data_IF_623575150423
#
_entry.id   IF_623575150423
#
_cell.length_a   1.000
_cell.length_b   1.000
_cell.length_c   1.000
_cell.angle_alpha   90.00
_cell.angle_beta   90.00
_cell.angle_gamma   90.00
#
_symmetry.space_group_name_H-M   'P 1'
#
loop_
_entity.id
_entity.type
_entity.pdbx_description
1 polymer ?
#
# COMPACT_ATOMS: atom_id res chain seq x y z
N UNK A 1 41.01 -24.54 50.44
CA UNK A 1 40.62 -23.77 49.29
C UNK A 1 39.73 -22.92 49.24
N UNK A 2 40.18 -21.84 48.84
CA UNK A 2 39.58 -20.32 48.75
C UNK A 2 38.92 -20.26 47.42
N UNK A 3 38.04 -19.66 47.36
CA UNK A 3 36.62 -19.86 46.22
C UNK A 3 36.70 -18.38 45.91
N UNK A 4 36.77 -18.61 44.19
CA UNK A 4 36.72 -16.49 43.57
C UNK A 4 35.13 -16.12 43.78
N UNK A 5 34.79 -15.57 43.89
CA UNK A 5 33.65 -14.53 43.91
C UNK A 5 33.96 -12.92 43.07
N UNK A 6 33.06 -12.59 42.46
CA UNK A 6 33.15 -11.40 41.85
C UNK A 6 31.66 -10.56 42.55
N UNK A 7 31.97 -9.23 43.08
CA UNK A 7 31.28 -8.39 43.51
C UNK A 7 31.24 -7.56 42.84
N UNK A 8 29.87 -6.70 42.05
CA UNK A 8 29.74 -5.83 41.15
C UNK A 8 29.13 -4.76 41.88
N UNK A 9 29.60 -3.68 41.41
CA UNK A 9 28.95 -2.17 41.84
C UNK A 9 28.31 -1.42 40.63
N UNK A 10 27.31 -0.70 40.64
CA UNK A 10 27.04 0.08 39.43
C UNK A 10 26.78 1.79 40.08
N UNK A 11 26.82 2.67 39.72
CA UNK A 11 27.02 4.00 39.86
C UNK A 11 26.02 4.89 38.68
N UNK A 12 25.81 6.00 39.13
CA UNK A 12 24.80 7.38 37.94
C UNK A 12 26.27 8.26 38.05
N UNK A 13 27.17 8.50 39.00
CA UNK A 13 27.73 9.41 39.32
C UNK A 13 29.15 8.81 39.04
N UNK A 14 29.85 7.91 39.18
CA UNK A 14 31.45 7.26 39.39
C UNK A 14 31.14 8.27 40.80
N UNK A 15 30.68 8.39 41.38
CA UNK A 15 30.45 8.98 43.14
C UNK A 15 30.47 7.72 44.39
N UNK A 16 29.17 7.79 43.92
CA UNK A 16 28.42 6.91 44.76
C UNK A 16 28.04 5.80 43.98
N UNK A 17 28.86 4.53 44.65
CA UNK A 17 28.45 3.12 44.22
C UNK A 17 27.51 2.25 45.34
N UNK A 18 26.51 1.79 44.14
CA UNK A 18 25.28 1.19 45.12
C UNK A 18 26.10 -0.88 44.81
N UNK A 19 25.77 -1.48 45.67
CA UNK A 19 26.22 -2.87 45.82
C UNK A 19 25.25 -3.59 44.80
N UNK A 20 25.30 -3.98 43.63
CA UNK A 20 24.74 -5.13 42.97
C UNK A 20 24.54 -6.42 43.23
N UNK A 21 25.44 -7.19 44.04
CA UNK A 21 25.71 -8.62 44.90
C UNK A 21 27.03 -8.90 44.19
N UNK A 22 27.09 -10.31 44.61
CA UNK A 22 28.16 -11.11 44.48
C UNK A 22 27.75 -12.28 44.06
N UNK A 23 28.44 -12.86 42.51
CA UNK A 23 28.60 -13.64 41.43
C UNK A 23 29.81 -15.11 42.03
N UNK A 24 29.56 -15.86 41.71
CA UNK A 24 30.44 -16.91 41.56
C UNK A 24 30.80 -17.07 39.99
N UNK A 25 29.77 -16.84 39.44
CA UNK A 25 30.49 -16.47 37.63
C UNK A 25 30.86 -15.65 37.42
N UNK A 26 31.76 -15.56 36.25
CA UNK A 26 32.15 -14.13 35.61
C UNK A 26 31.41 -13.58 34.59
N UNK A 27 29.87 -13.66 35.23
CA UNK A 27 28.96 -13.09 34.85
C UNK A 27 27.94 -12.39 35.22
N UNK A 28 27.27 -11.70 35.29
CA UNK A 28 26.33 -10.90 35.63
C UNK A 28 24.68 -10.00 35.31
N UNK A 29 24.06 -10.24 35.40
CA UNK A 29 22.68 -9.56 34.80
C UNK A 29 22.52 -8.52 36.00
N UNK A 30 22.46 -7.33 35.42
CA UNK A 30 21.86 -6.50 36.30
C UNK A 30 20.79 -5.38 35.22
N UNK A 31 20.17 -4.89 36.31
CA UNK A 31 19.05 -3.60 36.04
C UNK A 31 19.60 -2.62 36.22
N UNK A 32 18.99 -1.85 35.17
CA UNK A 32 19.16 0.07 34.91
C UNK A 32 18.39 0.26 35.79
N UNK A 33 19.74 1.13 36.61
CA UNK A 33 18.86 2.44 38.02
C UNK A 33 17.38 2.74 37.30
N UNK A 34 16.23 3.02 38.13
CA UNK A 34 14.73 3.64 37.72
C UNK A 34 15.07 4.69 36.53
N UNK A 35 14.68 4.80 35.65
CA UNK A 35 14.91 6.21 34.92
C UNK A 35 15.99 6.86 33.87
N UNK A 36 16.94 5.87 34.21
CA UNK A 36 18.56 6.16 33.79
C UNK A 36 18.54 5.56 32.54
N UNK A 37 19.24 6.07 31.51
CA UNK A 37 19.45 5.71 29.91
C UNK A 37 21.02 5.18 30.00
N UNK A 38 21.85 6.10 30.78
CA UNK A 38 23.37 5.66 31.09
C UNK A 38 23.74 5.57 32.60
N UNK A 39 24.39 4.44 32.85
CA UNK A 39 24.78 4.42 34.08
C UNK A 39 26.71 3.71 34.27
N UNK A 40 27.12 3.70 35.00
CA UNK A 40 28.20 2.71 35.37
C UNK A 40 28.46 1.97 36.13
N UNK A 41 29.42 0.95 35.92
CA UNK A 41 29.38 -0.56 36.25
C UNK A 41 30.99 -0.62 36.62
N UNK A 42 31.47 -1.53 37.95
CA UNK A 42 32.78 -1.84 38.16
C UNK A 42 32.79 -3.01 38.92
N UNK A 43 33.74 -4.10 38.61
CA UNK A 43 33.63 -5.28 39.30
C UNK A 43 35.15 -5.92 40.02
N UNK A 44 34.96 -5.93 41.36
CA UNK A 44 36.07 -6.56 41.33
C UNK A 44 36.19 -8.41 42.11
N UNK A 45 37.20 -8.87 41.99
CA UNK A 45 37.12 -10.41 42.50
C UNK A 45 37.79 -10.07 43.92
N UNK A 46 37.03 -11.57 44.69
CA UNK A 46 37.45 -11.28 46.26
C UNK A 46 37.68 -12.59 46.42
N UNK A 47 38.29 -13.52 47.18
CA UNK A 47 38.24 -14.85 47.80
C UNK A 47 37.85 -14.36 49.56
N UNK A 48 37.14 -15.69 48.64
CA UNK A 48 36.24 -16.26 50.68
C UNK A 48 36.15 -17.49 50.73
N UNK A 49 36.04 -17.64 52.43
CA UNK A 49 36.04 -19.35 52.77
C UNK A 49 34.83 -19.56 51.69
N UNK A 50 34.44 -21.07 51.96
CA UNK A 50 33.49 -21.82 51.37
C UNK A 50 32.18 -21.71 52.04
N UNK A 51 31.65 -20.59 53.11
CA UNK A 51 30.63 -21.34 53.77
C UNK A 51 30.04 -19.65 53.47
N UNK A 52 28.68 -20.12 53.22
CA UNK A 52 28.18 -18.51 52.20
C UNK A 52 27.85 -17.49 53.37
N UNK A 53 27.36 -18.05 54.81
CA UNK A 53 27.43 -17.05 55.74
C UNK A 53 28.59 -15.86 56.32
N UNK A 54 29.64 -16.21 55.52
CA UNK A 54 30.36 -14.78 55.60
C UNK A 54 30.93 -14.04 54.29
N UNK A 55 30.53 -14.71 53.67
CA UNK A 55 30.74 -13.46 51.89
C UNK A 55 30.16 -12.12 52.00
N UNK A 56 29.58 -11.37 52.84
CA UNK A 56 29.65 -9.67 53.21
C UNK A 56 30.27 -9.38 53.99
N UNK A 57 31.05 -10.75 55.30
CA UNK A 57 32.22 -9.98 55.96
C UNK A 57 33.55 -9.56 55.42
N UNK A 58 33.88 -8.10 55.34
CA UNK A 58 35.15 -7.64 54.57
C UNK A 58 36.50 -8.05 55.53
N UNK A 59 36.07 -8.37 56.50
CA UNK A 59 37.32 -8.90 57.46
C UNK A 59 37.78 -10.61 57.43
N UNK A 60 37.28 -11.24 56.59
CA UNK A 60 37.21 -12.60 56.45
C UNK A 60 37.70 -12.68 54.92
N UNK A 61 37.60 -11.19 53.54
CA UNK A 61 37.54 -11.59 52.51
C UNK A 61 38.89 -10.70 52.04
N UNK A 62 39.75 -11.56 51.14
CA UNK A 62 40.67 -10.91 50.20
C UNK A 62 39.70 -10.19 49.05
N UNK A 63 39.80 -8.88 49.15
CA UNK A 63 39.21 -8.17 48.12
C UNK A 63 40.05 -7.46 46.79
N UNK A 64 40.30 -7.89 45.71
CA UNK A 64 41.34 -7.55 44.79
C UNK A 64 41.05 -6.02 44.20
N UNK A 65 41.27 -5.28 43.58
CA UNK A 65 41.24 -4.04 43.11
C UNK A 65 39.70 -4.10 41.98
N UNK A 66 39.51 -2.45 42.04
CA UNK A 66 38.16 -2.74 41.37
C UNK A 66 38.93 -2.80 39.87
N UNK A 67 38.16 -3.39 38.75
CA UNK A 67 38.31 -2.74 37.47
C UNK A 67 38.09 -1.08 37.08
N UNK A 68 38.64 -0.92 36.01
CA UNK A 68 38.11 0.16 34.94
C UNK A 68 36.91 0.33 34.85
N UNK A 69 36.25 1.60 35.34
CA UNK A 69 35.23 1.57 35.50
C UNK A 69 34.14 1.35 33.57
N UNK A 70 33.35 0.31 33.52
CA UNK A 70 32.67 0.45 32.50
C UNK A 70 31.60 1.61 32.53
N UNK A 71 30.75 2.49 31.15
CA UNK A 71 29.85 3.05 30.79
C UNK A 71 28.84 1.89 30.44
N UNK A 72 28.13 1.77 30.86
CA UNK A 72 26.89 1.07 30.72
C UNK A 72 25.65 1.95 29.90
N UNK A 73 25.40 1.05 28.63
CA UNK A 73 23.85 2.53 28.19
C UNK A 73 22.66 1.17 28.05
N UNK A 74 21.90 1.67 28.78
CA UNK A 74 20.65 0.72 29.61
C UNK A 74 19.74 0.74 28.30
N UNK A 75 18.92 -0.58 27.99
CA UNK A 75 18.14 -0.58 26.87
C UNK A 75 17.01 -0.35 26.98
N UNK A 76 16.42 0.77 25.98
CA UNK A 76 14.85 1.66 26.49
C UNK A 76 13.71 0.47 26.62
N UNK A 77 13.20 0.15 27.52
CA UNK A 77 12.24 -0.01 27.45
C UNK A 77 10.94 -0.50 26.56
N UNK A 78 10.86 1.05 26.57
CA UNK A 78 9.62 1.71 26.10
C UNK A 78 9.81 1.52 24.12
N UNK A 79 8.68 1.21 23.96
CA UNK A 79 8.25 0.94 22.12
C UNK A 79 7.64 2.37 21.66
N UNK A 80 7.86 2.68 20.65
CA UNK A 80 7.42 4.07 19.62
C UNK A 80 6.20 3.80 20.15
N UNK A 81 5.64 5.05 19.52
CA UNK A 81 3.98 4.76 19.68
C UNK A 81 3.76 4.30 18.13
N UNK A 82 2.43 4.65 17.50
CA UNK A 82 1.90 4.34 16.34
C UNK A 82 2.51 5.08 15.20
N UNK A 83 3.13 4.30 14.55
CA UNK A 83 3.97 5.24 13.40
C UNK A 83 2.92 5.29 12.01
N UNK A 84 3.30 6.78 11.68
CA UNK A 84 2.32 6.92 10.64
C UNK A 84 2.98 7.34 9.33
N UNK A 85 2.29 6.84 8.59
CA UNK A 85 2.56 7.75 6.90
C UNK A 85 2.66 9.04 6.80
N UNK A 86 3.42 9.36 6.77
CA UNK A 86 3.45 10.80 6.10
C UNK A 86 3.25 10.93 4.03
N UNK A 87 4.60 10.22 3.87
CA UNK A 87 4.15 9.78 1.87
C UNK A 87 4.48 9.06 1.72
N UNK A 88 3.71 8.52 0.21
CA UNK A 88 4.21 7.84 -0.21
C UNK A 88 4.45 8.08 -2.28
N UNK A 89 5.49 7.34 -2.41
CA UNK A 89 5.55 6.97 -3.74
C UNK A 89 5.85 6.16 -4.48
N UNK A 90 6.38 5.89 -6.15
CA UNK A 90 6.26 4.75 -6.59
C UNK A 90 7.50 3.53 -5.75
N UNK A 91 8.64 4.51 -5.44
CA UNK A 91 9.52 4.39 -4.80
C UNK A 91 10.23 4.60 -3.49
N UNK A 92 9.29 5.17 -2.79
CA UNK A 92 10.05 5.16 -1.18
C UNK A 92 8.44 5.59 -0.55
N UNK A 93 8.59 5.28 1.24
CA UNK A 93 8.34 5.72 1.88
C UNK A 93 8.19 6.39 3.19
N UNK A 94 7.60 6.97 3.44
CA UNK A 94 7.87 8.09 4.72
C UNK A 94 6.77 8.07 5.87
N UNK A 95 7.90 8.40 7.22
CA UNK A 95 7.02 7.71 8.55
C UNK A 95 7.28 9.05 9.53
N UNK A 96 6.66 8.91 10.47
CA UNK A 96 6.61 9.50 11.83
C UNK A 96 6.34 8.66 12.56
N UNK A 97 7.06 9.08 13.95
CA UNK A 97 6.59 8.67 14.84
C UNK A 97 6.29 9.68 16.24
N UNK A 98 5.68 9.20 17.32
CA UNK A 98 6.19 10.24 18.45
C UNK A 98 7.81 9.86 19.33
N UNK A 99 8.33 10.76 19.61
CA UNK A 99 9.81 10.63 20.10
C UNK A 99 9.89 9.64 21.56
N UNK A 100 10.46 8.74 21.80
CA UNK A 100 10.46 7.72 23.07
C UNK A 100 11.83 8.39 23.83
N UNK A 101 11.20 8.87 25.16
CA UNK A 101 12.22 9.15 26.14
C UNK A 101 13.12 8.64 26.61
N UNK A 102 14.16 9.22 26.36
CA UNK A 102 15.59 8.66 26.64
C UNK A 102 15.99 8.32 25.08
N UNK A 103 15.73 8.04 24.06
CA UNK A 103 15.72 7.77 23.07
C UNK A 103 17.33 8.93 22.10
N UNK A 104 18.24 8.34 21.52
CA UNK A 104 19.20 8.96 20.90
C UNK A 104 18.85 8.73 19.53
N UNK A 105 18.16 8.05 19.14
CA UNK A 105 17.78 7.64 18.02
C UNK A 105 16.78 6.64 17.62
N UNK A 106 16.77 5.99 16.51
CA UNK A 106 16.10 4.75 15.84
C UNK A 106 16.53 3.77 14.99
N UNK A 107 16.69 2.42 15.19
CA UNK A 107 16.64 1.86 14.06
C UNK A 107 15.31 1.28 13.34
N UNK A 108 15.02 1.49 11.98
CA UNK A 108 14.20 0.97 11.30
C UNK A 108 14.83 -0.11 10.39
N UNK A 109 13.38 -1.38 11.03
CA UNK A 109 13.86 -2.65 9.82
C UNK A 109 12.34 -2.47 9.13
N UNK A 110 13.08 -2.57 8.02
CA UNK A 110 11.48 -2.70 6.77
C UNK A 110 11.60 -4.06 5.87
N UNK A 111 10.55 -4.94 5.50
CA UNK A 111 10.91 -5.67 4.34
C UNK A 111 9.78 -5.66 3.84
N UNK A 112 9.66 -6.53 2.57
CA UNK A 112 8.51 -7.08 1.93
C UNK A 112 7.57 -7.79 2.34
N UNK A 113 6.29 -7.44 2.55
CA UNK A 113 5.06 -8.09 3.71
C UNK A 113 5.44 -9.65 3.30
N UNK A 114 5.63 -10.66 4.59
CA UNK A 114 5.91 -11.75 3.63
C UNK A 114 6.90 -12.42 3.75
N UNK A 115 8.29 -11.84 3.67
CA UNK A 115 9.04 -12.11 3.40
C UNK A 115 10.61 -11.74 4.09
N UNK A 116 10.39 -12.03 5.36
CA UNK A 116 11.21 -11.59 6.58
C UNK A 116 12.65 -11.70 6.28
N UNK A 117 12.85 -12.94 5.53
CA UNK A 117 14.20 -12.92 5.68
C UNK A 117 15.37 -12.21 4.51
N UNK A 118 14.54 -11.11 3.95
CA UNK A 118 14.70 -10.00 3.07
C UNK A 118 14.83 -8.47 3.76
N UNK A 119 14.81 -8.67 4.85
CA UNK A 119 14.89 -7.52 5.76
C UNK A 119 16.42 -6.38 5.32
N UNK A 120 16.11 -5.59 5.44
CA UNK A 120 16.74 -4.26 5.64
C UNK A 120 16.96 -3.31 6.92
N UNK A 121 17.58 -2.49 6.93
CA UNK A 121 17.80 -1.69 8.17
C UNK A 121 18.04 -0.29 7.74
N UNK A 122 17.98 0.76 8.43
CA UNK A 122 18.24 2.03 8.67
C UNK A 122 18.51 2.63 9.73
N UNK A 123 19.01 3.61 10.21
CA UNK A 123 18.95 4.24 11.42
C UNK A 123 18.82 5.81 11.20
N UNK A 124 18.16 6.20 12.05
CA UNK A 124 17.96 8.16 12.06
C UNK A 124 17.92 8.40 13.68
N UNK A 125 18.31 9.67 13.76
CA UNK A 125 18.46 10.35 15.05
C UNK A 125 17.35 10.98 15.29
N UNK A 126 16.29 11.39 14.23
CA UNK A 126 15.46 12.09 14.31
C UNK A 126 14.32 11.08 14.39
N UNK A 127 12.87 11.21 15.33
CA UNK A 127 11.29 10.41 15.01
C UNK A 127 10.61 10.48 14.06
N UNK A 128 11.29 10.28 12.62
CA UNK A 128 10.94 10.20 11.37
C UNK A 128 11.98 9.51 10.50
N UNK A 129 11.52 8.77 9.51
CA UNK A 129 13.02 8.65 8.61
C UNK A 129 11.78 8.40 7.08
N UNK A 130 12.70 8.65 5.78
CA UNK A 130 12.04 7.66 4.32
C UNK A 130 13.13 6.92 3.73
N UNK A 131 12.32 5.62 3.67
CA UNK A 131 13.29 4.12 2.98
C UNK A 131 12.51 4.57 1.55
N UNK A 132 13.73 4.57 0.92
CA UNK A 132 14.30 4.67 -0.16
C UNK A 132 14.37 3.43 -1.31
N UNK A 133 14.08 3.45 -2.50
CA UNK A 133 14.43 2.12 -3.63
C UNK A 133 13.83 1.35 -3.09
N UNK A 134 12.62 1.53 -3.24
CA UNK A 134 11.50 0.48 -2.73
C UNK A 134 10.92 -0.14 -4.42
N UNK A 135 10.49 -1.14 -4.58
CA UNK A 135 10.22 -1.78 -5.59
C UNK A 135 8.11 -1.06 -5.47
N UNK A 136 7.92 -0.60 -6.45
CA UNK A 136 7.04 0.27 -7.06
C UNK A 136 5.44 -1.38 -6.91
N UNK A 137 4.23 -0.55 -5.92
CA UNK A 137 3.37 -1.52 -5.76
C UNK A 137 3.60 -2.74 -4.78
N UNK A 138 4.79 -2.09 -4.22
CA UNK A 138 4.99 -3.62 -2.69
C UNK A 138 4.66 -2.77 -1.59
N UNK A 139 3.84 -4.16 -1.05
CA UNK A 139 3.97 -4.17 0.57
C UNK A 139 4.80 -3.81 1.00
N UNK A 140 4.95 -3.68 2.46
CA UNK A 140 6.14 -3.81 3.23
C UNK A 140 5.61 -3.37 4.54
N UNK A 141 6.11 -4.36 5.29
CA UNK A 141 6.20 -4.54 6.84
C UNK A 141 7.49 -3.30 7.67
N UNK A 142 6.93 -2.53 8.33
CA UNK A 142 7.85 -1.41 8.84
C UNK A 142 8.34 -1.96 10.81
N UNK A 143 9.29 -2.15 11.28
CA UNK A 143 9.45 -2.01 12.64
C UNK A 143 10.27 -1.52 12.74
N UNK A 144 10.08 -0.37 13.83
CA UNK A 144 10.62 0.75 14.48
C UNK A 144 11.13 0.05 15.72
N UNK A 145 12.48 0.43 16.31
CA UNK A 145 12.98 0.07 17.58
C UNK A 145 13.78 1.52 18.12
N UNK A 146 13.45 1.80 19.11
CA UNK A 146 13.94 3.16 19.57
C UNK A 146 15.78 2.53 20.24
N UNK A 147 17.07 3.51 19.92
CA UNK A 147 18.15 3.70 20.46
C UNK A 147 18.47 4.20 21.38
N UNK A 148 19.31 3.65 22.55
CA UNK A 148 20.27 4.61 22.97
C UNK A 148 21.44 4.25 22.91
N UNK A 149 22.32 5.68 22.37
CA UNK A 149 23.66 5.14 22.08
C UNK A 149 24.48 6.23 23.11
N UNK A 150 25.84 6.09 22.94
CA UNK A 150 26.69 6.88 23.58
C UNK A 150 28.27 6.62 22.38
N UNK A 151 29.47 7.41 22.80
CA UNK A 151 30.32 6.92 21.81
C UNK A 151 30.70 5.88 21.79
N UNK A 152 30.55 5.15 22.61
CA UNK A 152 31.49 3.27 22.63
C UNK A 152 30.46 2.08 22.22
N UNK A 153 29.35 2.62 22.73
CA UNK A 153 28.17 1.16 22.61
C UNK A 153 26.93 1.70 22.12
N UNK A 154 26.32 1.17 21.85
CA UNK A 154 24.89 1.56 21.01
C UNK A 154 23.58 -0.18 21.21
N UNK A 155 22.27 0.34 22.40
CA UNK A 155 21.39 -0.36 22.79
C UNK A 155 20.35 -0.32 21.87
N UNK A 156 19.73 -1.38 21.11
CA UNK A 156 18.39 -1.36 20.71
C UNK A 156 17.25 -2.06 21.58
N UNK A 157 16.32 -1.69 21.78
CA UNK A 157 14.84 -2.00 22.66
C UNK A 157 14.85 -3.32 21.97
N UNK A 158 14.39 -4.53 23.25
CA UNK A 158 13.47 -5.29 23.15
C UNK A 158 12.13 -5.39 22.51
N UNK A 159 11.39 -4.24 22.12
CA UNK A 159 10.36 -3.73 21.48
C UNK A 159 10.37 -3.27 20.97
N UNK A 160 9.63 -3.23 19.40
CA UNK A 160 9.10 -2.26 18.37
C UNK A 160 8.04 -2.33 18.47
N UNK A 161 7.54 -0.84 17.65
CA UNK A 161 6.06 -0.92 16.52
C UNK A 161 6.27 -1.38 15.55
N UNK A 162 5.45 -1.96 14.86
CA UNK A 162 5.11 -2.44 13.39
C UNK A 162 4.16 -1.61 12.64
N UNK A 163 4.17 -1.14 11.66
CA UNK A 163 2.94 -1.11 10.42
C UNK A 163 2.96 -1.69 8.98
N UNK A 164 2.80 -1.25 8.15
CA UNK A 164 2.07 -1.53 7.14
C UNK A 164 1.76 -0.72 6.20
N UNK A 165 2.49 -0.46 5.34
CA UNK A 165 2.77 0.52 4.35
C UNK A 165 3.04 -0.23 2.44
N UNK A 166 2.50 0.46 1.59
CA UNK A 166 2.21 -0.47 0.18
C UNK A 166 2.88 1.28 -0.46
N UNK A 167 3.77 1.18 -1.28
CA UNK A 167 4.48 2.20 -2.80
C UNK A 167 3.06 2.42 -3.82
N UNK A 168 3.34 3.62 -4.33
CA UNK A 168 2.16 4.17 -5.29
C UNK A 168 2.54 3.36 -6.10
N UNK A 169 1.22 2.37 -6.82
CA UNK A 169 1.96 1.49 -8.18
C UNK A 169 2.14 2.84 -9.22
N UNK A 170 2.42 2.77 -10.82
CA UNK A 170 2.86 3.57 -11.82
C UNK A 170 0.98 3.83 -12.21
N UNK A 171 1.23 4.57 -13.18
CA UNK A 171 0.05 4.83 -14.25
C UNK A 171 -0.73 3.95 -14.52
N UNK A 172 -1.87 3.55 -14.19
CA UNK A 172 -2.58 2.49 -15.12
C UNK A 172 -2.75 2.29 -16.20
N UNK A 173 -2.45 1.45 -17.09
CA UNK A 173 -2.19 1.20 -18.49
C UNK A 173 -3.35 0.58 -18.60
N UNK A 174 -3.26 0.17 -20.48
CA UNK A 174 -4.43 -0.64 -20.89
C UNK A 174 -5.74 -0.35 -20.56
N UNK A 175 -6.15 0.55 -20.25
CA UNK A 175 -7.72 0.80 -19.64
C UNK A 175 -8.54 1.23 -21.30
N UNK A 176 -9.45 0.38 -20.78
CA UNK A 176 -10.69 -0.02 -21.88
C UNK A 176 -12.06 -0.31 -21.34
N UNK A 177 -13.34 0.05 -22.19
CA UNK A 177 -14.29 -0.21 -21.74
C UNK A 177 -14.25 -1.49 -22.79
N UNK A 178 -15.07 -2.32 -21.75
CA UNK A 178 -15.43 -3.44 -22.25
C UNK A 178 -16.89 -3.86 -22.95
N UNK A 179 -17.79 -3.05 -22.04
CA UNK A 179 -19.22 -2.73 -22.37
C UNK A 179 -19.72 -1.57 -21.91
N UNK A 180 -21.13 -1.17 -22.65
CA UNK A 180 -21.77 0.03 -22.64
C UNK A 180 -22.93 0.28 -22.93
N UNK A 181 -23.73 0.15 -21.56
CA UNK A 181 -24.86 0.35 -22.20
C UNK A 181 -26.19 1.41 -21.24
N UNK A 182 -26.81 1.65 -21.47
CA UNK A 182 -27.58 3.22 -20.52
C UNK A 182 -28.05 2.16 -19.44
N UNK A 183 -26.89 3.21 -18.40
CA UNK A 183 -27.05 2.58 -16.61
C UNK A 183 -25.94 1.82 -16.57
N UNK A 184 -24.94 1.41 -17.88
CA UNK A 184 -24.01 0.49 -17.34
C UNK A 184 -22.95 0.56 -18.06
N UNK A 185 -21.85 -0.02 -17.85
CA UNK A 185 -20.85 0.57 -18.19
C UNK A 185 -19.72 -0.32 -17.04
N UNK A 186 -19.07 -1.08 -18.25
CA UNK A 186 -17.76 -2.20 -17.66
C UNK A 186 -16.46 -1.86 -18.14
N UNK A 187 -15.26 -2.00 -17.40
CA UNK A 187 -13.98 -1.49 -17.66
C UNK A 187 -13.45 -2.20 -17.46
N UNK A 188 -11.56 -2.50 -18.00
CA UNK A 188 -10.71 -3.22 -17.84
C UNK A 188 -9.41 -2.24 -17.83
N UNK A 189 -7.93 -3.03 -17.17
CA UNK A 189 -6.96 -2.38 -17.12
C UNK A 189 -5.73 -3.44 -17.05
N UNK A 190 -4.75 -3.61 -17.26
CA UNK A 190 -3.86 -4.52 -17.12
C UNK A 190 -2.97 -3.99 -15.67
N UNK A 191 -3.10 -4.62 -14.99
CA UNK A 191 -1.35 -5.16 -14.16
C UNK A 191 -1.32 -4.29 -12.98
N UNK A 192 -1.80 -4.16 -12.06
CA UNK A 192 -0.95 -3.39 -11.00
C UNK A 192 -1.45 -4.54 -9.31
N UNK A 193 -0.20 -5.00 -9.77
CA UNK A 193 0.18 -6.08 -8.62
C UNK A 193 0.14 -5.72 -7.18
N UNK A 194 -1.16 -5.78 -6.38
CA UNK A 194 -0.99 -5.21 -4.44
C UNK A 194 -1.72 -3.79 -5.05
N UNK A 195 -2.07 -3.04 -5.86
CA UNK A 195 -3.47 -1.89 -5.90
C UNK A 195 -4.36 -2.48 -5.75
N UNK A 196 -5.56 -2.71 -4.76
CA UNK A 196 -6.69 -3.12 -4.77
C UNK A 196 -8.35 -2.24 -4.79
N UNK A 197 -7.37 -0.32 -4.65
CA UNK A 197 -8.84 0.36 -4.37
C UNK A 197 -7.90 1.40 -5.70
N UNK A 198 -9.24 1.54 -6.50
CA UNK A 198 -9.36 2.40 -7.72
C UNK A 198 -10.11 3.79 -7.31
N UNK A 199 -9.83 4.79 -8.05
CA UNK A 199 -11.03 5.73 -8.99
C UNK A 199 -11.43 6.01 -9.87
N UNK A 200 -12.63 5.63 -10.30
CA UNK A 200 -13.39 5.75 -11.45
C UNK A 200 -13.64 7.52 -11.71
N UNK A 201 -13.53 8.04 -13.07
CA UNK A 201 -14.39 8.81 -13.53
C UNK A 201 -15.01 9.10 -14.36
N UNK A 202 -16.14 9.42 -15.04
CA UNK A 202 -16.51 9.57 -15.69
C UNK A 202 -17.23 10.74 -16.54
N UNK A 203 -17.11 11.30 -17.16
CA UNK A 203 -17.66 12.56 -17.90
C UNK A 203 -18.52 12.37 -19.40
N UNK A 204 -19.70 13.21 -19.48
CA UNK A 204 -20.12 13.75 -20.96
C UNK A 204 -18.81 13.78 -21.79
N UNK A 205 -18.72 13.84 -22.92
CA UNK A 205 -17.70 14.27 -23.77
C UNK A 205 -18.16 15.84 -24.30
N UNK A 206 -19.73 16.10 -24.30
CA UNK A 206 -19.92 17.51 -24.30
C UNK A 206 -19.65 18.34 -23.31
N UNK A 207 -19.16 17.84 -22.59
CA UNK A 207 -18.71 18.61 -21.12
C UNK A 207 -17.18 19.45 -21.13
N UNK A 208 -17.24 20.92 -21.02
CA UNK A 208 -16.46 21.66 -21.46
C UNK A 208 -15.31 22.19 -20.46
N UNK A 209 -16.12 21.43 -19.03
CA UNK A 209 -15.59 21.58 -17.85
C UNK A 209 -14.92 20.02 -17.86
N UNK A 210 -14.40 18.73 -18.13
CA UNK A 210 -13.88 17.96 -18.65
C UNK A 210 -13.40 17.06 -16.81
N UNK A 211 -14.14 16.35 -16.35
CA UNK A 211 -13.54 15.89 -15.04
C UNK A 211 -13.46 16.78 -14.09
N UNK A 212 -14.01 18.24 -13.72
CA UNK A 212 -14.04 18.97 -12.81
C UNK A 212 -15.23 18.80 -12.25
N UNK A 213 -16.54 18.18 -12.46
CA UNK A 213 -17.86 17.99 -12.06
C UNK A 213 -18.20 16.48 -13.09
N UNK A 214 -17.40 15.02 -12.69
CA UNK A 214 -17.84 13.92 -13.81
C UNK A 214 -19.15 13.60 -13.04
N UNK A 215 -20.11 12.80 -13.99
CA UNK A 215 -21.04 12.15 -13.26
C UNK A 215 -21.30 11.04 -12.96
N UNK A 216 -19.93 10.12 -12.78
CA UNK A 216 -19.26 8.83 -12.00
C UNK A 216 -18.31 9.66 -11.43
N UNK A 217 -17.87 9.22 -10.25
CA UNK A 217 -17.06 9.50 -9.32
C UNK A 217 -16.93 8.40 -8.85
N UNK A 218 -16.53 7.15 -8.57
CA UNK A 218 -16.55 6.12 -7.29
C UNK A 218 -15.09 5.48 -7.15
N UNK A 219 -15.11 5.67 -5.97
CA UNK A 219 -13.95 5.10 -5.60
C UNK A 219 -14.09 3.32 -4.53
N UNK A 220 -13.64 2.54 -5.15
CA UNK A 220 -13.64 1.03 -4.65
C UNK A 220 -12.88 0.05 -4.20
N UNK A 221 -12.92 -0.53 -3.95
CA UNK A 221 -11.70 -1.68 -3.64
C UNK A 221 -12.06 -2.81 -4.79
N UNK A 222 -11.15 -3.05 -5.42
CA UNK A 222 -11.63 -4.15 -6.52
C UNK A 222 -10.28 -5.63 -6.22
N UNK A 223 -11.12 -6.61 -6.21
CA UNK A 223 -10.48 -7.67 -5.85
C UNK A 223 -9.67 -8.36 -7.66
N UNK A 224 -10.00 -7.47 -8.82
CA UNK A 224 -9.72 -7.85 -9.90
C UNK A 224 -9.48 -6.95 -10.65
N UNK A 225 -8.53 -6.98 -11.68
CA UNK A 225 -8.22 -5.98 -13.00
C UNK A 225 -9.41 -5.35 -13.76
N UNK A 226 -10.60 -5.17 -12.95
CA UNK A 226 -11.80 -3.98 -14.01
C UNK A 226 -12.68 -3.97 -12.78
N UNK A 227 -13.66 -3.20 -13.61
CA UNK A 227 -15.16 -2.89 -12.73
C UNK A 227 -15.95 -2.62 -13.67
N UNK A 228 -17.07 -2.55 -13.06
CA UNK A 228 -18.63 -2.01 -13.77
C UNK A 228 -19.08 -1.06 -12.96
N UNK A 229 -19.60 -0.37 -13.77
CA UNK A 229 -20.57 0.86 -12.82
C UNK A 229 -22.17 0.67 -13.26
N UNK A 230 -22.89 0.94 -12.42
CA UNK A 230 -24.05 1.07 -12.48
C UNK A 230 -24.57 2.02 -12.27
N UNK A 231 -24.89 2.83 -13.21
CA UNK A 231 -25.41 3.98 -12.95
C UNK A 231 -26.44 5.10 -13.95
N UNK A 232 -27.30 5.62 -13.37
CA UNK A 232 -28.42 6.13 -14.11
C UNK A 232 -28.45 7.06 -14.90
N UNK A 233 -26.84 7.48 -14.32
CA UNK A 233 -26.52 8.81 -15.20
C UNK A 233 -25.80 8.61 -16.60
N UNK A 234 -25.42 7.37 -16.67
CA UNK A 234 -25.07 6.95 -18.05
C UNK A 234 -26.51 6.57 -18.96
N UNK A 235 -26.18 7.63 -19.88
CA UNK A 235 -27.68 7.73 -21.00
C UNK A 235 -27.47 6.83 -22.29
N UNK A 236 -28.81 6.35 -22.61
CA UNK A 236 -28.71 6.24 -24.53
C UNK A 236 -28.13 7.04 -24.95
N UNK A 237 -27.56 6.94 -26.21
CA UNK A 237 -27.14 7.62 -27.18
C UNK A 237 -25.86 8.91 -26.72
N UNK A 238 -25.19 8.32 -26.12
CA UNK A 238 -24.24 9.70 -25.37
C UNK A 238 -22.90 8.94 -25.29
N UNK A 239 -21.89 10.07 -25.31
CA UNK A 239 -20.97 9.62 -25.46
C UNK A 239 -20.12 10.40 -24.12
N UNK A 240 -19.18 9.26 -23.65
CA UNK A 240 -18.21 10.07 -22.46
C UNK A 240 -17.13 9.54 -22.61
N UNK A 241 -15.98 9.93 -21.88
CA UNK A 241 -14.72 9.97 -21.48
C UNK A 241 -14.52 9.61 -19.97
N UNK A 242 -13.42 8.63 -20.23
CA UNK A 242 -13.86 7.90 -18.78
C UNK A 242 -11.70 7.91 -18.37
N UNK A 243 -11.31 8.18 -17.45
CA UNK A 243 -10.75 7.72 -16.87
C UNK A 243 -10.40 7.24 -15.18
N UNK A 244 -9.40 6.27 -15.14
CA UNK A 244 -9.05 5.88 -13.81
C UNK A 244 -7.51 5.74 -13.19
N UNK A 245 -7.20 5.88 -11.53
CA UNK A 245 -6.54 6.09 -11.33
C UNK A 245 -6.24 5.18 -10.12
N UNK A 246 -5.47 4.54 -9.34
CA UNK A 246 -4.89 3.81 -8.05
C UNK A 246 -5.07 4.59 -6.73
N UNK A 247 -4.88 4.23 -5.67
CA UNK A 247 -4.75 4.96 -4.28
C UNK A 247 -4.25 3.96 -2.96
N UNK A 248 -3.46 4.57 -2.53
CA UNK A 248 -2.85 4.08 -1.21
C UNK A 248 -3.57 4.69 -0.02
N UNK A 249 -3.83 4.03 0.73
CA UNK A 249 -4.68 4.76 2.42
C UNK A 249 -2.69 5.20 3.09
N UNK A 250 -2.47 6.56 3.62
CA UNK A 250 -1.15 6.44 4.10
C UNK A 250 -1.34 5.11 5.70
N UNK A 251 -0.14 4.76 6.27
CA UNK A 251 -0.07 4.14 7.37
C UNK A 251 -0.63 4.78 8.61
N UNK A 252 -1.65 4.30 8.93
CA UNK A 252 -2.14 4.94 10.36
C UNK A 252 -2.90 5.82 10.10
N UNK A 253 -3.63 6.38 9.41
CA UNK A 253 -4.23 7.27 8.99
C UNK A 253 -5.60 7.05 7.93
N UNK A 254 -6.47 7.86 7.69
CA UNK A 254 -7.20 7.78 6.56
C UNK A 254 -6.86 8.66 5.37
N UNK A 255 -5.73 9.39 5.38
CA UNK A 255 -5.61 9.93 4.04
C UNK A 255 -5.31 8.83 2.78
N UNK A 256 -5.63 9.57 1.69
CA UNK A 256 -5.54 8.84 0.01
C UNK A 256 -4.15 9.43 -0.63
N UNK A 257 -3.45 8.35 -0.69
CA UNK A 257 -2.80 9.45 -1.56
C UNK A 257 -2.35 8.54 -3.29
N UNK A 258 -2.75 9.02 -4.37
CA UNK A 258 -3.17 8.78 -5.67
C UNK A 258 -2.11 8.64 -6.62
N UNK A 259 -2.25 7.74 -7.40
CA UNK A 259 -1.45 7.66 -8.75
C UNK A 259 -1.79 8.41 -9.83
N UNK A 260 -0.87 8.76 -10.90
CA UNK A 260 -0.99 9.62 -11.83
C UNK A 260 -2.94 9.27 -12.45
N UNK A 261 -3.75 9.80 -13.23
CA UNK A 261 -4.19 9.12 -14.16
C UNK A 261 -4.34 8.27 -15.31
N UNK A 262 -4.75 7.39 -15.56
CA UNK A 262 -4.66 6.74 -16.91
C UNK A 262 -4.72 7.46 -18.25
N UNK A 263 -4.55 7.19 -19.19
CA UNK A 263 -5.16 7.61 -20.54
C UNK A 263 -6.75 7.65 -20.35
N UNK A 264 -6.99 8.75 -21.21
CA UNK A 264 -8.52 9.34 -21.22
C UNK A 264 -8.95 8.68 -22.49
N UNK A 265 -10.30 7.15 -22.01
CA UNK A 265 -10.82 6.82 -23.20
C UNK A 265 -11.75 7.36 -23.02
N UNK A 266 -12.85 7.18 -24.21
CA UNK A 266 -13.67 7.51 -25.07
C UNK A 266 -14.54 6.67 -25.56
N UNK A 267 -16.26 6.04 -25.08
CA UNK A 267 -16.96 5.15 -25.37
C UNK A 267 -18.44 6.09 -25.58
N UNK A 268 -19.46 5.25 -25.76
CA UNK A 268 -20.42 5.34 -26.77
C UNK A 268 -21.80 4.25 -26.46
N UNK A 269 -22.96 4.97 -25.70
CA UNK A 269 -23.70 3.83 -25.48
C UNK A 269 -24.86 3.59 -27.11
N UNK A 270 -25.35 2.42 -26.69
CA UNK A 270 -26.30 2.32 -27.98
C UNK A 270 -27.25 3.59 -28.13
N UNK A 271 -27.86 4.22 -29.14
CA UNK A 271 -29.10 4.80 -29.57
C UNK A 271 -30.25 4.45 -28.33
N UNK A 272 -30.68 5.40 -27.88
CA UNK A 272 -32.40 5.32 -27.40
C UNK A 272 -33.23 4.53 -28.24
N UNK A 273 -33.36 4.35 -29.34
CA UNK A 273 -34.04 3.40 -30.12
C UNK A 273 -34.00 2.76 -31.27
N UNK A 274 -33.87 1.79 -31.41
CA UNK A 274 -33.69 0.82 -32.89
C UNK A 274 -34.67 0.57 -33.06
N UNK A 275 -35.31 0.36 -33.98
CA UNK A 275 -36.50 -0.28 -34.97
C UNK A 275 -36.22 -0.79 -36.44
N UNK A 276 -36.51 -2.28 -36.80
CA UNK A 276 -36.49 -2.93 -37.36
C UNK A 276 -38.25 -3.25 -38.86
N UNK A 277 -38.10 -2.57 -39.65
CA UNK A 277 -39.18 -3.13 -40.39
C UNK A 277 -38.88 -3.82 -41.91
N UNK A 278 -40.00 -4.34 -42.44
CA UNK A 278 -39.55 -5.38 -43.65
C UNK A 278 -40.35 -4.19 -44.53
N UNK A 279 -39.48 -4.14 -45.86
CA UNK A 279 -39.40 -3.08 -46.77
C UNK A 279 -39.11 -3.27 -48.34
N UNK A 280 -40.05 -4.15 -48.50
CA UNK A 280 -39.63 -4.78 -49.67
C UNK A 280 -39.48 -6.37 -49.68
N UNK A 281 -38.24 -6.25 -50.14
CA UNK A 281 -37.43 -7.66 -50.67
C UNK A 281 -36.27 -7.40 -49.19
N UNK A 282 -36.56 -5.84 -48.37
CA UNK A 282 -35.55 -5.98 -47.87
C UNK A 282 -35.62 -5.53 -45.98
N UNK A 283 -35.06 -4.95 -45.36
CA UNK A 283 -35.50 -4.78 -43.69
C UNK A 283 -35.13 -3.31 -43.58
N UNK A 284 -35.40 -2.23 -43.40
CA UNK A 284 -35.13 -0.87 -42.89
C UNK A 284 -35.32 -0.91 -41.42
N UNK A 285 -33.94 -0.82 -40.94
CA UNK A 285 -33.71 -0.35 -39.61
C UNK A 285 -33.51 0.99 -39.52
N UNK A 286 -34.27 1.68 -38.35
CA UNK A 286 -33.92 3.22 -38.53
C UNK A 286 -33.63 3.31 -36.38
N UNK A 287 -32.56 4.34 -36.19
CA UNK A 287 -32.29 4.41 -34.72
C UNK A 287 -32.24 5.79 -34.20
N UNK A 288 -32.55 6.32 -33.19
CA UNK A 288 -32.11 7.47 -32.87
C UNK A 288 -30.79 7.81 -32.86
N UNK A 289 -30.49 9.30 -33.36
CA UNK A 289 -29.43 10.07 -33.76
C UNK A 289 -28.46 9.89 -32.21
N UNK A 290 -27.32 9.64 -32.55
CA UNK A 290 -25.48 9.53 -31.24
C UNK A 290 -25.12 10.56 -31.33
N UNK A 291 -25.36 11.67 -30.67
CA UNK A 291 -24.60 12.80 -30.10
C UNK A 291 -22.99 12.68 -30.35
N UNK A 292 -22.67 13.02 -31.37
CA UNK A 292 -20.66 12.94 -31.27
C UNK A 292 -20.55 11.74 -32.27
N UNK A 293 -21.02 10.87 -32.31
CA UNK A 293 -20.83 9.65 -32.93
C UNK A 293 -20.70 10.04 -34.39
N UNK A 294 -19.27 9.77 -35.29
CA UNK A 294 -18.51 9.61 -36.40
C UNK A 294 -19.27 9.20 -37.19
N UNK A 295 -19.47 7.90 -37.56
CA UNK A 295 -20.24 6.72 -38.27
C UNK A 295 -21.37 5.85 -37.54
N UNK A 296 -22.35 4.85 -37.90
CA UNK A 296 -22.49 3.94 -37.34
C UNK A 296 -22.28 2.67 -37.85
N UNK A 297 -22.08 1.30 -37.31
CA UNK A 297 -21.53 0.32 -37.77
C UNK A 297 -22.80 -0.60 -37.99
N UNK A 298 -23.46 -1.54 -38.82
CA UNK A 298 -24.55 -2.17 -38.98
C UNK A 298 -23.90 -3.86 -38.88
N UNK A 299 -23.94 -4.42 -37.97
CA UNK A 299 -24.15 -6.12 -37.50
C UNK A 299 -24.94 -6.80 -37.47
N UNK A 300 -25.01 -7.67 -38.74
CA UNK A 300 -26.34 -8.79 -38.41
C UNK A 300 -25.47 -10.23 -38.15
N UNK A 301 -26.52 -10.82 -37.25
CA UNK A 301 -26.56 -11.93 -37.64
C UNK A 301 -28.36 -12.91 -38.17
N UNK A 302 -27.88 -14.10 -38.18
CA UNK A 302 -29.13 -15.14 -37.80
C UNK A 302 -29.60 -16.25 -36.66
N UNK A 303 -28.14 -15.91 -35.62
CA UNK A 303 -28.30 -16.74 -34.24
C UNK A 303 -28.11 -15.49 -33.18
N UNK A 304 -29.01 -15.62 -31.78
CA UNK A 304 -28.73 -14.49 -30.78
C UNK A 304 -27.82 -14.69 -30.25
N UNK A 305 -26.38 -15.13 -30.77
CA UNK A 305 -25.36 -15.55 -30.16
C UNK A 305 -24.28 -14.45 -30.32
N UNK A 306 -24.27 -13.56 -29.71
CA UNK A 306 -23.07 -12.13 -30.08
C UNK A 306 -21.66 -12.32 -30.80
N UNK A 307 -21.23 -13.99 -30.74
CA UNK A 307 -20.10 -14.05 -31.11
C UNK A 307 -20.70 -14.17 -32.80
N UNK A 308 -21.73 -14.81 -33.24
CA UNK A 308 -21.88 -14.72 -34.75
C UNK A 308 -22.45 -13.53 -35.38
N UNK A 309 -22.91 -12.27 -35.05
CA UNK A 309 -22.97 -11.14 -35.64
C UNK A 309 -21.68 -10.32 -36.48
N UNK A 310 -22.31 -10.60 -37.91
CA UNK A 310 -21.49 -9.78 -38.73
C UNK A 310 -21.44 -8.48 -39.19
N UNK A 311 -20.56 -7.41 -39.64
CA UNK A 311 -20.01 -6.45 -40.40
C UNK A 311 -21.12 -5.93 -41.50
N UNK A 312 -21.99 -5.57 -41.52
CA UNK A 312 -22.34 -5.94 -43.66
C UNK A 312 -22.31 -4.60 -43.50
N UNK A 313 -22.30 -3.23 -43.13
CA UNK A 313 -22.17 -1.73 -43.30
C UNK A 313 -21.65 -0.61 -42.19
N UNK A 314 -20.95 0.39 -43.00
CA UNK A 314 -20.67 1.30 -41.67
C UNK A 314 -21.43 2.57 -42.54
N UNK A 315 -22.61 3.64 -41.69
CA UNK A 315 -23.44 4.71 -42.63
C UNK A 315 -22.54 5.69 -41.47
N UNK A 316 -22.56 6.59 -42.56
CA UNK A 316 -22.17 8.04 -42.16
C UNK A 316 -22.91 8.90 -40.84
N UNK A 317 -22.56 9.07 -39.53
CA UNK A 317 -23.32 9.59 -38.54
C UNK A 317 -24.86 10.44 -39.00
N UNK A 318 -24.84 11.36 -40.54
CA UNK A 318 -25.42 12.39 -40.84
C UNK A 318 -27.60 10.55 -40.68
N UNK A 319 -26.92 9.96 -41.67
CA UNK A 319 -27.87 8.77 -41.63
C UNK A 319 -28.16 8.17 -40.29
N UNK A 320 -29.57 8.13 -39.68
CA UNK A 320 -30.14 7.20 -39.01
C UNK A 320 -31.07 6.18 -39.53
N UNK A 321 -30.44 5.53 -40.28
CA UNK A 321 -31.47 4.70 -41.24
C UNK A 321 -30.69 3.84 -42.29
N UNK A 322 -30.71 2.34 -42.25
CA UNK A 322 -29.96 1.80 -43.49
C UNK A 322 -31.39 0.64 -44.17
N UNK A 323 -31.21 -0.19 -45.29
CA UNK A 323 -32.08 -0.76 -45.58
C UNK A 323 -31.06 -1.97 -46.13
N UNK A 324 -31.56 -3.07 -45.19
CA UNK A 324 -30.57 -4.97 -45.29
C UNK A 324 -31.27 -5.38 -46.39
N UNK A 325 -30.30 -4.96 -47.62
CA UNK A 325 -31.05 -6.22 -49.13
C UNK A 325 -30.06 -7.75 -48.80
N UNK A 326 -29.26 -7.66 -48.47
CA UNK A 326 -28.29 -8.81 -48.37
C UNK A 326 -27.89 -9.14 -47.65
N UNK A 327 -27.38 -10.44 -46.53
CA UNK A 327 -26.74 -10.85 -45.56
C UNK A 327 -25.46 -11.95 -46.16
N UNK A 328 -24.40 -11.28 -45.55
CA UNK A 328 -23.45 -12.78 -46.43
C UNK A 328 -23.04 -13.11 -48.09
N UNK A 329 -23.52 -11.32 -48.80
CA UNK A 329 -23.79 -11.47 -50.32
C UNK A 329 -24.43 -12.25 -50.80
N UNK A 330 -25.70 -12.86 -50.06
CA UNK A 330 -27.09 -13.67 -50.58
C UNK A 330 -28.40 -12.78 -49.97
N UNK A 331 -29.19 -12.52 -51.16
CA UNK A 331 -30.26 -11.98 -50.86
C UNK A 331 -31.13 -12.45 -49.81
N UNK A 332 -31.64 -12.11 -48.69
CA UNK A 332 -32.41 -12.11 -47.50
C UNK A 332 -33.58 -13.51 -47.72
N UNK A 333 -33.41 -14.01 -47.13
CA UNK A 333 -34.56 -15.73 -47.24
C UNK A 333 -35.42 -14.92 -46.35
N UNK A 334 -36.33 -15.30 -46.97
CA UNK A 334 -37.93 -15.54 -46.40
C UNK A 334 -37.77 -16.67 -44.83
N UNK A 335 -38.96 -15.89 -44.16
CA UNK A 335 -39.13 -16.73 -43.07
C UNK A 335 -37.76 -16.87 -41.96
N UNK A 336 -37.08 -16.08 -42.08
CA UNK A 336 -35.46 -15.61 -40.87
C UNK A 336 -35.59 -14.59 -40.23
N UNK A 337 -35.70 -15.46 -39.44
CA UNK A 337 -35.26 -14.25 -38.53
C UNK A 337 -33.95 -13.43 -38.16
N UNK A 338 -33.26 -12.63 -38.24
CA UNK A 338 -32.38 -11.75 -38.33
C UNK A 338 -32.50 -10.67 -37.49
N UNK A 339 -30.94 -10.39 -36.22
CA UNK A 339 -30.22 -10.30 -35.62
C UNK A 339 -29.76 -8.86 -35.88
N UNK A 340 -29.96 -7.94 -35.30
CA UNK A 340 -29.25 -6.36 -36.00
C UNK A 340 -28.93 -5.55 -34.60
#
# INVERSE_FOLDING_TARGET
DQTIYYRLETSEDKITWKDEGSYYEPTAKIHAPSGKSVFYARVCAYTAPYDYAYMDDKNLCDIGNWSDTLKVVARISDKTSKIIGTKATAASLSFKWAAVSGASGYKVVYYPSGLSDLSKELTTSTNSCTIKNLKEDGSYAICVYALNSNSDFTAVSNTYTETYATTLPKKIRDFKVTTAYPGDASFEWKGINGAKAFQLQITKVSDSKKFKKPIVNETKFYSYLGTYTNSKKIKAGTFYSARVRSYVTLAGTKQKVYSPWSTVITFGTSPKKITAKQSGSGIKINWSKVSGASAYEIYVSTSYDTKTFTKVDTVKSKNTSYTLKKFKKKKLKKNTMYYI
#
